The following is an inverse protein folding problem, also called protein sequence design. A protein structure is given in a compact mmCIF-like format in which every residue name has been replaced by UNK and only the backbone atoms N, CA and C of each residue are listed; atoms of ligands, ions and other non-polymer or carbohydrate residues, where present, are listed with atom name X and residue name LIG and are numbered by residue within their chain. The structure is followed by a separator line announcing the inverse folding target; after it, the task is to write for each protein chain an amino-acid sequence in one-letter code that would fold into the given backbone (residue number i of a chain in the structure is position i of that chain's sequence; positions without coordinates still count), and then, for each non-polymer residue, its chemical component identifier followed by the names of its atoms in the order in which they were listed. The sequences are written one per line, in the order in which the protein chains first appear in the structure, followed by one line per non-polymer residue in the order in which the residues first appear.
data_IF_983737421489
#
_entry.id   IF_983737421489
#
_cell.length_a   1.000
_cell.length_b   1.000
_cell.length_c   1.000
_cell.angle_alpha   90.00
_cell.angle_beta   90.00
_cell.angle_gamma   90.00
#
_symmetry.space_group_name_H-M   'P 1'
#
loop_
_entity.id
_entity.type
_entity.pdbx_description
1 polymer ?
#
# COMPACT_ATOMS: atom_id res chain seq x y z
N UNK A 1 11.00 -0.96 -49.09
CA UNK A 1 10.21 -0.77 -47.80
C UNK A 1 11.03 -0.93 -46.79
N UNK A 2 10.65 -0.44 -45.46
CA UNK A 2 11.33 -0.32 -44.34
C UNK A 2 11.11 -1.36 -43.31
N UNK A 3 11.65 -2.44 -43.74
CA UNK A 3 11.56 -3.46 -42.45
C UNK A 3 11.42 -3.05 -41.46
N UNK A 4 10.25 -2.84 -40.52
CA UNK A 4 10.21 -2.30 -39.18
C UNK A 4 10.29 -3.84 -38.01
N UNK A 5 11.33 -3.71 -38.21
CA UNK A 5 12.14 -4.39 -36.57
C UNK A 5 11.22 -4.84 -35.71
N UNK A 6 10.43 -5.44 -35.46
CA UNK A 6 9.63 -5.78 -34.10
C UNK A 6 9.81 -6.39 -33.20
N UNK A 7 10.94 -5.62 -31.99
CA UNK A 7 11.48 -6.68 -31.07
C UNK A 7 9.93 -6.27 -30.21
N UNK A 8 9.73 -7.63 -29.30
CA UNK A 8 9.26 -7.66 -28.44
C UNK A 8 9.45 -7.68 -27.06
N UNK A 9 8.99 -6.74 -26.12
CA UNK A 9 9.24 -6.34 -25.28
C UNK A 9 8.96 -7.62 -23.86
N UNK A 10 10.23 -7.73 -23.43
CA UNK A 10 10.19 -9.15 -22.18
C UNK A 10 8.95 -9.46 -21.47
N UNK A 11 8.64 -8.23 -20.89
CA UNK A 11 7.34 -8.44 -19.64
C UNK A 11 6.10 -8.25 -19.96
N UNK A 12 5.97 -7.28 -21.33
CA UNK A 12 4.80 -7.06 -21.94
C UNK A 12 3.85 -7.59 -23.11
N UNK A 13 5.15 -8.20 -23.93
CA UNK A 13 5.02 -8.34 -24.99
C UNK A 13 4.39 -7.20 -26.38
N UNK A 14 4.64 -5.89 -25.73
CA UNK A 14 4.10 -4.89 -26.44
C UNK A 14 5.51 -4.68 -27.24
N UNK A 15 5.45 -4.11 -28.46
CA UNK A 15 6.63 -3.65 -29.70
C UNK A 15 6.84 -2.57 -29.23
N UNK A 16 8.28 -2.72 -29.08
CA UNK A 16 9.68 -2.00 -28.22
C UNK A 16 9.57 -0.29 -29.17
N UNK A 17 9.18 0.52 -29.02
CA UNK A 17 9.65 1.63 -30.14
C UNK A 17 11.01 1.72 -30.62
N UNK A 18 11.10 2.23 -31.96
CA UNK A 18 12.03 2.34 -32.54
C UNK A 18 12.97 3.66 -31.91
N UNK A 19 12.48 4.16 -31.29
CA UNK A 19 13.05 5.64 -30.50
C UNK A 19 14.20 4.99 -29.63
N UNK A 20 13.90 3.39 -29.10
CA UNK A 20 15.09 2.72 -28.33
C UNK A 20 15.82 2.37 -28.37
N UNK A 21 17.25 2.02 -28.09
CA UNK A 21 18.66 1.31 -29.06
C UNK A 21 18.00 -0.04 -29.17
N UNK A 22 18.57 -0.51 -29.90
CA UNK A 22 18.46 -1.68 -30.47
C UNK A 22 18.38 -3.20 -29.94
N UNK A 23 18.72 -3.17 -28.69
CA UNK A 23 18.90 -4.37 -27.60
C UNK A 23 18.47 -4.18 -26.74
N UNK A 24 17.05 -2.73 -26.78
CA UNK A 24 15.86 -2.70 -25.40
C UNK A 24 15.68 -4.01 -25.27
N UNK A 25 15.51 -4.17 -24.22
CA UNK A 25 14.81 -5.46 -23.93
C UNK A 25 12.95 -5.13 -23.09
N UNK A 26 13.35 -3.73 -23.08
CA UNK A 26 11.71 -2.95 -22.50
C UNK A 26 11.21 -1.95 -23.59
N UNK A 27 9.90 -2.02 -23.69
CA UNK A 27 9.28 -1.09 -24.48
C UNK A 27 9.23 0.26 -23.27
N UNK A 28 9.24 0.71 -22.24
CA UNK A 28 9.19 1.67 -21.63
C UNK A 28 10.69 1.62 -20.33
N UNK A 29 10.40 2.55 -20.00
CA UNK A 29 11.40 2.92 -18.55
C UNK A 29 10.17 2.13 -17.25
N UNK A 30 8.91 2.60 -17.19
CA UNK A 30 8.20 2.25 -16.55
C UNK A 30 8.02 0.55 -16.52
N UNK A 31 7.89 0.12 -17.59
CA UNK A 31 7.57 -1.27 -17.97
C UNK A 31 8.82 -2.28 -17.22
N UNK A 32 10.45 -2.05 -17.63
CA UNK A 32 11.36 -1.77 -17.04
C UNK A 32 11.29 -2.21 -15.35
N UNK A 33 10.88 -1.36 -15.12
CA UNK A 33 10.52 -1.17 -13.39
C UNK A 33 9.49 -1.83 -12.85
N UNK A 34 8.41 -2.03 -13.50
CA UNK A 34 7.21 -2.88 -13.38
C UNK A 34 7.87 -4.06 -13.32
N UNK A 35 8.91 -4.72 -14.28
CA UNK A 35 9.62 -5.82 -14.23
C UNK A 35 10.02 -6.41 -13.43
N UNK A 36 10.89 -5.66 -12.29
CA UNK A 36 12.07 -5.29 -11.79
C UNK A 36 11.20 -5.11 -10.52
N UNK A 37 10.00 -4.94 -10.17
CA UNK A 37 9.29 -4.47 -8.98
C UNK A 37 8.63 -6.60 -8.97
N UNK A 38 8.40 -6.57 -9.90
CA UNK A 38 7.87 -7.89 -9.86
C UNK A 38 8.57 -9.11 -9.45
N UNK A 39 9.79 -9.16 -10.19
CA UNK A 39 10.99 -10.06 -10.05
C UNK A 39 10.96 -10.05 -8.41
N UNK A 40 11.11 -8.59 -7.69
CA UNK A 40 11.90 -8.93 -6.44
C UNK A 40 10.82 -8.46 -5.25
N UNK A 41 9.81 -8.46 -5.61
CA UNK A 41 8.83 -8.26 -4.66
C UNK A 41 8.13 -9.63 -3.79
N UNK A 42 8.38 -10.41 -4.36
CA UNK A 42 7.80 -11.79 -3.94
C UNK A 42 9.52 -12.12 -2.65
N UNK A 43 10.36 -12.34 -3.59
CA UNK A 43 11.77 -12.26 -2.39
C UNK A 43 11.67 -11.48 -1.15
N UNK A 44 11.21 -10.40 -0.91
CA UNK A 44 10.94 -9.45 -0.25
C UNK A 44 10.13 -9.71 0.76
N UNK A 45 9.14 -10.36 0.31
CA UNK A 45 7.74 -10.77 1.24
C UNK A 45 8.16 -11.98 1.99
N UNK A 46 8.88 -13.16 1.11
CA UNK A 46 9.66 -14.41 1.68
C UNK A 46 10.31 -13.97 2.70
N UNK A 47 11.33 -12.68 2.66
CA UNK A 47 11.92 -12.93 3.63
C UNK A 47 11.56 -12.14 5.36
N UNK A 48 10.55 -10.84 4.79
CA UNK A 48 10.06 -10.36 5.61
C UNK A 48 8.69 -11.27 6.52
N UNK A 49 8.41 -12.48 5.83
CA UNK A 49 7.42 -13.58 6.42
C UNK A 49 8.09 -14.38 7.84
N UNK A 50 9.72 -14.67 7.01
CA UNK A 50 10.51 -15.84 7.74
C UNK A 50 11.31 -14.99 8.98
N UNK A 51 11.63 -13.50 8.55
CA UNK A 51 12.07 -12.76 9.95
C UNK A 51 10.63 -12.59 10.66
N UNK A 52 9.35 -13.03 10.32
CA UNK A 52 8.46 -12.44 11.63
C UNK A 52 8.53 -13.84 12.43
N UNK A 53 8.46 -15.20 11.46
CA UNK A 53 8.20 -16.36 12.26
C UNK A 53 9.76 -16.24 13.53
N UNK A 54 10.88 -16.05 12.72
CA UNK A 54 12.11 -15.98 13.79
C UNK A 54 12.22 -14.83 15.01
N UNK A 55 11.63 -13.89 14.61
CA UNK A 55 11.50 -12.99 15.28
C UNK A 55 10.68 -12.51 15.63
N UNK A 56 9.60 -13.27 16.52
CA UNK A 56 7.99 -13.00 16.58
C UNK A 56 8.20 -12.02 18.08
N UNK A 57 8.86 -11.72 19.16
CA UNK A 57 8.97 -10.80 19.95
C UNK A 57 9.04 -9.64 18.60
N UNK A 58 9.74 -9.13 18.29
CA UNK A 58 9.90 -7.71 17.86
C UNK A 58 8.99 -7.80 17.13
N UNK A 59 8.51 -8.48 15.89
CA UNK A 59 7.14 -8.03 14.98
C UNK A 59 6.01 -8.29 16.25
N UNK A 60 5.60 -8.66 17.05
CA UNK A 60 4.29 -8.09 18.53
C UNK A 60 5.51 -7.03 19.04
N UNK A 61 6.32 -6.59 19.06
CA UNK A 61 6.48 -5.65 20.01
C UNK A 61 6.24 -4.24 18.83
N UNK A 62 6.57 -4.26 17.64
CA UNK A 62 5.91 -3.39 16.83
C UNK A 62 4.37 -3.29 16.42
N UNK A 63 3.86 -4.26 16.26
CA UNK A 63 1.97 -4.11 16.36
C UNK A 63 1.45 -3.66 18.00
N UNK A 64 2.63 -3.86 18.85
CA UNK A 64 1.91 -3.07 20.72
C UNK A 64 2.16 -1.85 19.94
N UNK A 65 3.51 -0.95 19.64
CA UNK A 65 3.60 0.47 19.61
C UNK A 65 2.73 1.01 18.46
N UNK A 66 2.41 0.66 17.45
CA UNK A 66 1.18 0.87 16.14
C UNK A 66 -0.24 0.60 17.07
N UNK A 67 -0.17 -0.27 17.80
CA UNK A 67 -1.82 -0.24 18.80
C UNK A 67 -1.84 1.05 19.61
N UNK A 68 -0.55 1.43 20.63
CA UNK A 68 -0.75 2.17 21.46
C UNK A 68 -0.76 3.72 21.11
N UNK A 69 0.04 3.84 19.84
CA UNK A 69 0.03 4.98 19.08
C UNK A 69 -1.35 5.17 18.73
N UNK A 70 -2.20 4.31 18.02
CA UNK A 70 -3.80 4.61 17.39
C UNK A 70 -4.91 5.50 19.20
N UNK A 71 -4.23 4.02 20.06
CA UNK A 71 -5.01 4.75 21.55
C UNK A 71 -4.52 5.83 21.69
N UNK A 72 -3.38 6.33 21.78
CA UNK A 72 -3.23 8.03 22.28
C UNK A 72 -3.44 8.79 20.99
N UNK A 73 -3.60 9.01 20.38
CA UNK A 73 -4.06 9.57 19.31
C UNK A 73 -5.99 9.61 19.50
N UNK A 74 -6.22 8.83 19.77
CA UNK A 74 -8.10 8.68 20.13
C UNK A 74 -8.28 9.29 21.38
N UNK A 75 -8.94 10.90 21.08
CA UNK A 75 -9.60 11.44 22.44
C UNK A 75 -10.19 11.16 23.13
N UNK A 76 -10.06 11.42 24.67
CA UNK A 76 -11.28 11.00 25.34
C UNK A 76 -12.48 11.53 25.52
N UNK A 77 -12.45 12.96 24.81
CA UNK A 77 -14.13 13.57 24.40
C UNK A 77 -14.33 13.14 23.29
N UNK A 78 -14.26 11.83 22.79
CA UNK A 78 -15.40 11.19 21.72
C UNK A 78 -16.21 10.41 22.25
N UNK A 79 -17.42 10.83 22.09
CA UNK A 79 -18.95 10.20 22.55
C UNK A 79 -18.94 9.07 21.46
N UNK A 80 -19.89 8.24 22.66
CA UNK A 80 -20.25 6.67 21.90
C UNK A 80 -20.52 6.72 20.80
N UNK A 81 -21.18 7.60 20.17
CA UNK A 81 -21.46 7.93 18.46
C UNK A 81 -20.57 7.94 17.76
N UNK A 82 -19.30 8.97 17.93
CA UNK A 82 -18.05 8.89 17.36
C UNK A 82 -17.77 7.93 17.64
N UNK A 83 -17.58 6.72 18.71
CA UNK A 83 -16.77 5.67 18.61
C UNK A 83 -17.25 4.57 17.88
N UNK A 84 -18.70 4.93 18.01
CA UNK A 84 -19.65 4.11 17.00
C UNK A 84 -19.41 3.57 15.04
N UNK A 85 -19.26 5.27 15.35
CA UNK A 85 -18.90 6.24 13.54
C UNK A 85 -17.69 4.95 13.19
N UNK A 86 -16.53 5.20 14.09
CA UNK A 86 -15.11 4.48 13.69
C UNK A 86 -15.50 3.13 13.68
N UNK A 87 -16.02 2.18 14.56
CA UNK A 87 -16.28 0.90 14.33
C UNK A 87 -16.56 0.68 13.10
N UNK A 88 -18.29 1.32 12.75
CA UNK A 88 -18.66 1.68 11.13
C UNK A 88 -17.86 1.62 10.49
N UNK A 89 -16.99 2.57 10.27
CA UNK A 89 -15.91 2.64 9.21
C UNK A 89 -14.99 1.49 8.93
N UNK A 90 -14.38 0.97 10.11
CA UNK A 90 -13.99 -0.13 10.38
C UNK A 90 -14.96 -1.69 9.43
N UNK A 91 -16.22 -1.90 10.10
CA UNK A 91 -17.20 -2.88 9.59
C UNK A 91 -17.05 -2.81 7.63
N UNK A 92 -17.08 -1.32 7.44
CA UNK A 92 -17.55 -1.25 6.19
C UNK A 92 -16.48 -1.40 5.68
N UNK A 93 -14.98 -1.27 5.66
CA UNK A 93 -13.98 -1.67 5.32
C UNK A 93 -13.67 -3.07 4.84
N UNK A 94 -14.61 -4.43 5.92
CA UNK A 94 -14.18 -5.41 6.17
C UNK A 94 -15.39 -5.92 4.49
N UNK A 95 -16.94 -5.13 4.72
CA UNK A 95 -17.87 -5.51 3.76
C UNK A 95 -16.85 -5.27 2.24
N UNK A 96 -16.71 -4.05 2.19
CA UNK A 96 -16.18 -3.13 1.23
C UNK A 96 -15.26 -4.27 0.27
N UNK A 97 -13.85 -5.34 1.32
CA UNK A 97 -13.45 -6.02 0.21
C UNK A 97 -13.58 -7.26 0.10
N UNK A 98 -14.84 -7.81 1.18
CA UNK A 98 -15.36 -8.98 0.54
C UNK A 98 -16.86 -8.51 -0.85
N UNK A 99 -17.00 -7.52 -1.09
CA UNK A 99 -17.86 -7.34 -2.14
C UNK A 99 -17.15 -6.65 -3.34
N UNK A 100 -16.13 -6.06 -3.39
CA UNK A 100 -15.30 -5.55 -4.23
C UNK A 100 -14.03 -6.46 -4.81
N UNK A 101 -13.86 -7.90 -3.91
CA UNK A 101 -12.91 -8.38 -3.99
C UNK A 101 -11.54 -7.80 -3.70
N UNK A 102 -11.45 -6.72 -4.46
CA UNK A 102 -10.38 -5.85 -3.90
C UNK A 102 -9.85 -5.59 -2.22
N UNK A 103 -8.71 -5.78 -1.94
CA UNK A 103 -8.60 -5.36 -0.53
C UNK A 103 -8.16 -4.07 0.10
N UNK A 104 -9.49 -3.75 0.73
CA UNK A 104 -9.58 -2.20 1.31
C UNK A 104 -8.60 -2.17 2.81
N UNK A 105 -8.05 -0.91 3.38
CA UNK A 105 -7.84 -0.65 4.46
C UNK A 105 -8.43 0.78 5.13
N UNK A 106 -8.37 0.85 6.58
CA UNK A 106 -8.89 2.11 6.84
C UNK A 106 -7.27 2.93 6.67
N UNK A 107 -7.76 4.15 5.72
CA UNK A 107 -6.39 4.90 6.27
C UNK A 107 -7.22 6.23 6.73
N UNK A 108 -5.87 7.60 7.39
CA UNK A 108 -6.09 7.99 8.17
C UNK A 108 -5.47 8.96 7.02
N UNK A 109 -6.80 10.10 7.10
CA UNK A 109 -6.67 11.68 6.15
C UNK A 109 -5.39 12.15 6.42
N UNK A 110 -5.38 12.47 7.35
CA UNK A 110 -3.72 13.33 8.38
C UNK A 110 -3.11 12.18 9.16
N UNK A 111 -1.89 12.09 8.74
CA UNK A 111 -1.27 10.56 9.55
C UNK A 111 -1.11 10.91 10.96
N UNK A 112 -1.24 9.84 11.91
CA UNK A 112 -0.82 9.96 13.09
C UNK A 112 0.36 9.82 13.67
N UNK A 113 1.29 9.86 12.57
CA UNK A 113 3.05 9.84 12.33
C UNK A 113 3.61 10.50 11.29
N UNK A 114 2.72 11.63 10.93
CA UNK A 114 3.87 12.56 10.00
C UNK A 114 4.73 13.63 10.96
N UNK A 115 5.65 13.85 10.07
CA UNK A 115 7.05 14.41 11.10
C UNK A 115 6.40 15.90 10.99
N UNK A 116 6.03 16.56 10.56
CA UNK A 116 5.40 17.86 10.58
C UNK A 116 4.04 17.87 11.07
N UNK A 117 3.53 16.90 10.96
CA UNK A 117 1.65 16.98 11.47
C UNK A 117 0.94 16.03 11.98
N UNK A 118 0.66 15.75 13.17
CA UNK A 118 -0.02 14.32 13.58
C UNK A 118 -1.56 14.60 13.72
N UNK A 119 -2.19 13.67 13.04
CA UNK A 119 -3.64 13.43 12.98
C UNK A 119 -4.56 12.98 14.05
N UNK A 120 -5.35 12.78 13.95
CA UNK A 120 -6.47 12.18 15.16
C UNK A 120 -6.71 11.14 15.00
N UNK A 121 -7.56 9.65 16.11
CA UNK A 121 -7.94 8.43 15.61
C UNK A 121 -9.80 8.62 15.96
N UNK A 122 -9.98 9.87 14.81
CA UNK A 122 -11.23 10.42 14.92
C UNK A 122 -12.25 10.16 13.46
N UNK A 123 -13.60 9.65 13.67
CA UNK A 123 -13.96 9.71 12.29
C UNK A 123 -14.09 10.11 11.00
N UNK A 124 -13.88 11.44 11.33
CA UNK A 124 -13.24 12.41 10.41
C UNK A 124 -11.82 12.25 9.67
N UNK A 125 -10.91 12.20 10.35
CA UNK A 125 -9.90 11.54 9.96
C UNK A 125 -9.70 10.18 9.82
N UNK A 126 -10.32 9.16 8.89
CA UNK A 126 -10.36 7.84 8.89
C UNK A 126 -11.25 7.93 7.62
N UNK A 127 -11.17 7.32 6.60
CA UNK A 127 -11.72 6.70 5.44
C UNK A 127 -11.09 5.53 4.73
N UNK A 128 -12.12 4.96 4.20
CA UNK A 128 -11.90 3.15 3.79
C UNK A 128 -11.41 3.83 2.07
N UNK A 129 -9.96 3.22 1.71
CA UNK A 129 -9.48 3.06 0.55
C UNK A 129 -9.01 1.59 0.09
N UNK A 130 -8.63 1.49 -0.62
CA UNK A 130 -7.71 0.29 -1.10
C UNK A 130 -6.25 0.55 -0.68
N UNK A 131 -6.28 -1.11 -0.13
CA UNK A 131 -5.16 -1.55 0.40
C UNK A 131 -3.72 -0.82 -0.32
N UNK A 132 -3.81 -0.59 -1.77
CA UNK A 132 -2.80 -0.12 -2.66
C UNK A 132 -3.00 0.84 -2.22
N UNK A 133 -3.55 1.73 -2.38
CA UNK A 133 -3.43 3.44 -2.10
C UNK A 133 -3.37 3.80 -1.12
N UNK A 134 -3.30 2.94 -0.19
CA UNK A 134 -3.12 3.40 1.00
C UNK A 134 -1.40 2.90 1.54
N UNK A 135 -0.97 1.95 0.95
CA UNK A 135 0.88 1.39 0.59
C UNK A 135 1.66 2.59 -0.33
N UNK A 136 0.21 3.43 -1.42
CA UNK A 136 0.96 4.47 -2.06
C UNK A 136 1.22 5.94 -1.17
N UNK A 137 0.37 5.96 -0.58
CA UNK A 137 0.31 7.22 -0.09
C UNK A 137 0.92 7.43 1.16
N UNK A 138 1.35 6.37 1.85
CA UNK A 138 2.35 6.06 3.75
C UNK A 138 1.56 7.43 4.22
N UNK A 139 3.06 8.06 5.07
CA UNK A 139 2.43 9.33 5.76
C UNK A 139 2.18 10.46 5.47
N UNK A 140 2.13 10.72 3.98
CA UNK A 140 1.68 11.74 3.31
C UNK A 140 0.61 12.13 3.46
N UNK A 141 -0.20 13.55 3.80
CA UNK A 141 -1.25 14.02 3.75
C UNK A 141 -1.65 15.49 2.68
#
# INVERSE_FOLDING_TARGET
MKISRCFLCHECQDPIPETRALNALYCSRACRDAAKTRRIRPKKQARNRLFKKRHPSIANGWERMRRARRLQATPEWLSESDKLGLRHIYKSCKIKTAWTGVRHSVDHIVPIQGDAVCGLHVPWNVRVVTSKDNLAKGNRF
#
